data_IF_881959710420
#
_entry.id   IF_881959710420
#
_cell.length_a   1.000
_cell.length_b   1.000
_cell.length_c   1.000
_cell.angle_alpha   90.00
_cell.angle_beta   90.00
_cell.angle_gamma   90.00
#
_symmetry.space_group_name_H-M   'P 1'
#
loop_
_entity.id
_entity.type
_entity.pdbx_description
1 polymer ?
#
# COMPACT_ATOMS: atom_id res chain seq x y z
N UNK A 1 -26.37 39.39 -4.34
CA UNK A 1 -25.75 38.64 -3.24
C UNK A 1 -26.33 36.96 -3.73
N UNK A 2 -27.12 37.16 -4.15
CA UNK A 2 -27.35 35.34 -4.45
C UNK A 2 -25.72 34.83 -5.48
N UNK A 3 -25.27 35.65 -6.05
CA UNK A 3 -23.91 35.27 -6.84
C UNK A 3 -22.90 34.69 -5.68
N UNK A 4 -22.66 35.57 -4.78
CA UNK A 4 -21.85 35.39 -3.71
C UNK A 4 -21.47 34.42 -2.97
N UNK A 5 -23.36 33.56 -2.71
CA UNK A 5 -23.28 32.57 -1.81
C UNK A 5 -22.73 31.67 -2.39
N UNK A 6 -23.50 31.50 -4.41
CA UNK A 6 -23.37 29.90 -4.83
C UNK A 6 -21.45 30.00 -5.11
N UNK A 7 -20.95 31.06 -5.17
CA UNK A 7 -19.61 31.07 -5.12
C UNK A 7 -18.96 30.56 -3.48
N UNK A 8 -19.47 30.55 -2.46
CA UNK A 8 -19.17 30.55 -1.29
C UNK A 8 -19.32 28.43 -1.19
N UNK A 9 -20.57 28.00 -1.61
CA UNK A 9 -20.96 27.12 -1.91
C UNK A 9 -19.91 25.81 -2.90
N UNK A 10 -19.34 26.55 -3.69
CA UNK A 10 -18.45 26.09 -4.93
C UNK A 10 -17.12 25.72 -4.02
N UNK A 11 -16.56 26.47 -3.18
CA UNK A 11 -14.89 27.05 -2.55
C UNK A 11 -15.94 25.51 -1.27
N UNK A 12 -16.93 25.02 -0.47
CA UNK A 12 -17.09 24.16 0.37
C UNK A 12 -16.96 23.00 -0.42
N UNK A 13 -17.11 22.61 -1.82
CA UNK A 13 -17.34 21.63 -2.48
C UNK A 13 -15.70 21.37 -3.16
N UNK A 14 -14.71 22.17 -3.24
CA UNK A 14 -13.56 22.00 -3.85
C UNK A 14 -12.49 21.47 -2.26
N UNK A 15 -13.33 21.72 -1.45
CA UNK A 15 -12.58 21.56 -0.42
C UNK A 15 -12.75 20.43 0.43
N UNK A 16 -13.81 20.00 -0.24
CA UNK A 16 -14.20 18.51 0.75
C UNK A 16 -14.29 17.59 -0.69
N UNK A 17 -13.24 17.96 -1.82
CA UNK A 17 -12.74 16.58 -2.57
C UNK A 17 -12.27 15.58 -2.18
N UNK A 18 -12.44 14.25 -2.22
CA UNK A 18 -11.81 13.00 -1.71
C UNK A 18 -10.55 13.10 -2.09
N UNK A 19 -9.60 12.65 -1.21
CA UNK A 19 -8.47 12.74 -1.37
C UNK A 19 -7.66 11.63 -2.65
N UNK A 20 -7.19 11.53 -3.78
CA UNK A 20 -6.90 10.48 -4.52
C UNK A 20 -5.52 9.59 -4.50
N UNK A 21 -5.68 8.69 -4.77
CA UNK A 21 -4.17 7.99 -4.43
C UNK A 21 -3.55 8.17 -5.25
N UNK A 22 -2.13 7.73 -5.23
CA UNK A 22 -1.07 8.21 -6.17
C UNK A 22 -1.12 6.97 -6.85
N UNK A 23 -0.53 7.33 -8.31
CA UNK A 23 -0.62 6.37 -9.09
C UNK A 23 0.69 5.46 -8.59
N UNK A 24 -0.14 4.54 -9.52
CA UNK A 24 0.90 2.51 -9.59
C UNK A 24 2.31 3.19 -9.94
N UNK A 25 2.74 3.79 -10.56
CA UNK A 25 3.84 4.17 -12.04
C UNK A 25 4.69 4.75 -10.54
N UNK A 26 4.17 5.98 -9.87
CA UNK A 26 4.32 6.77 -9.04
C UNK A 26 5.09 6.08 -7.31
N UNK A 27 4.58 4.83 -7.34
CA UNK A 27 4.88 3.80 -6.58
C UNK A 27 6.25 3.22 -6.89
N UNK A 28 6.55 3.09 -7.66
CA UNK A 28 7.86 2.48 -8.21
C UNK A 28 9.21 2.62 -7.80
N UNK A 29 9.27 2.03 -7.62
CA UNK A 29 11.02 2.28 -6.63
C UNK A 29 11.31 1.27 -5.62
N UNK A 30 12.22 1.14 -4.96
CA UNK A 30 12.83 0.62 -3.84
C UNK A 30 12.59 0.90 -2.51
N UNK A 31 12.52 0.36 -1.45
CA UNK A 31 11.48 0.37 -0.26
C UNK A 31 12.23 0.10 0.80
N UNK A 32 11.99 0.86 1.87
CA UNK A 32 12.15 -0.34 3.29
C UNK A 32 11.15 0.31 4.41
N UNK A 33 11.12 -1.11 5.09
CA UNK A 33 10.19 -0.73 6.00
C UNK A 33 10.38 -0.14 6.84
N UNK A 34 9.26 0.77 7.29
CA UNK A 34 9.18 1.84 8.32
C UNK A 34 8.41 1.70 9.68
N UNK A 35 7.22 0.71 9.53
CA UNK A 35 6.50 0.17 10.73
C UNK A 35 5.50 -0.63 10.19
N UNK A 36 5.79 -1.94 10.97
CA UNK A 36 4.47 -2.74 10.72
C UNK A 36 3.03 -1.99 11.55
N UNK A 37 2.08 -2.01 10.90
CA UNK A 37 0.88 -1.01 11.30
C UNK A 37 -0.22 -1.73 11.90
N UNK A 38 -0.19 -3.07 10.71
CA UNK A 38 -0.83 -4.39 11.86
C UNK A 38 -0.13 -5.46 11.53
N UNK A 39 -0.44 -6.55 12.27
CA UNK A 39 -0.34 -7.99 12.13
C UNK A 39 -0.91 -8.67 12.69
N UNK A 40 -1.39 -9.76 12.15
CA UNK A 40 -2.55 -10.71 13.02
C UNK A 40 -2.05 -11.40 14.22
N UNK A 41 -0.68 -11.80 14.37
CA UNK A 41 -0.27 -11.98 15.90
C UNK A 41 0.38 -10.71 16.79
N UNK A 42 0.37 -10.48 17.85
CA UNK A 42 0.70 -9.73 18.52
C UNK A 42 2.38 -9.45 18.67
N UNK A 43 3.26 -10.60 19.02
CA UNK A 43 4.31 -11.03 19.39
C UNK A 43 5.40 -10.94 17.64
N UNK A 44 4.39 -10.87 16.70
CA UNK A 44 5.04 -11.16 15.22
C UNK A 44 5.62 -9.70 15.38
N UNK A 45 4.73 -8.40 15.23
CA UNK A 45 5.16 -7.40 15.56
C UNK A 45 6.54 -6.86 15.95
N UNK A 46 6.87 -7.33 17.26
CA UNK A 46 8.16 -7.08 17.78
C UNK A 46 9.25 -7.60 17.12
N UNK A 47 9.50 -9.03 16.99
CA UNK A 47 10.25 -10.20 15.63
C UNK A 47 10.39 -9.51 14.50
N UNK A 48 9.11 -9.02 14.09
CA UNK A 48 9.32 -8.66 12.61
C UNK A 48 10.08 -7.41 12.30
N UNK A 49 9.59 -6.50 13.06
CA UNK A 49 9.92 -5.02 12.79
C UNK A 49 11.57 -4.81 13.09
N UNK A 50 12.14 -5.90 14.01
CA UNK A 50 13.25 -5.97 13.83
C UNK A 50 13.99 -6.69 12.93
N UNK A 51 13.68 -7.62 12.36
CA UNK A 51 14.24 -8.66 11.49
C UNK A 51 13.95 -7.81 9.98
N UNK A 52 13.18 -6.88 9.96
CA UNK A 52 12.34 -6.36 8.65
C UNK A 52 13.24 -4.59 8.30
N UNK A 53 13.69 -4.50 9.51
CA UNK A 53 14.66 -3.14 8.97
C UNK A 53 15.47 -3.16 7.88
N UNK A 54 16.19 -4.40 7.95
CA UNK A 54 16.96 -4.49 6.97
C UNK A 54 16.75 -5.08 5.77
N UNK A 55 15.19 -5.31 5.66
CA UNK A 55 14.79 -5.95 4.05
C UNK A 55 14.96 -4.90 3.25
N UNK A 56 15.00 -5.28 2.19
CA UNK A 56 14.67 -4.47 0.57
C UNK A 56 13.34 -4.87 -0.37
N UNK A 57 12.63 -4.04 -0.58
CA UNK A 57 10.97 -4.07 -1.11
C UNK A 57 11.47 -3.74 -2.28
N UNK A 58 10.54 -3.96 -3.44
CA UNK A 58 11.13 -3.44 -4.96
C UNK A 58 9.41 -3.43 -5.53
N UNK A 59 8.76 -2.36 -5.97
CA UNK A 59 7.42 -2.25 -6.48
C UNK A 59 8.20 -1.84 -8.34
N UNK A 60 7.78 -2.34 -9.28
CA UNK A 60 8.45 -1.98 -10.51
C UNK A 60 6.96 -2.38 -11.61
N UNK A 61 6.87 -2.03 -12.75
CA UNK A 61 5.87 -2.16 -13.86
C UNK A 61 5.57 -3.65 -13.58
N UNK A 62 6.46 -4.32 -14.05
CA UNK A 62 6.08 -5.79 -13.80
C UNK A 62 6.95 -6.93 -13.46
N UNK A 63 7.02 -6.20 -12.54
CA UNK A 63 8.08 -7.27 -11.36
C UNK A 63 8.12 -6.82 -9.46
N UNK A 64 8.35 -7.09 -8.58
CA UNK A 64 8.39 -7.21 -7.37
C UNK A 64 9.35 -7.78 -6.61
N UNK A 65 9.88 -7.14 -5.34
CA UNK A 65 10.69 -7.91 -4.86
C UNK A 65 10.17 -7.70 -3.22
N UNK A 66 10.03 -8.83 -2.80
CA UNK A 66 9.60 -8.68 -1.41
C UNK A 66 10.28 -9.46 -0.62
N UNK A 67 10.45 -8.63 0.64
CA UNK A 67 11.69 -9.26 2.03
C UNK A 67 13.07 -9.82 1.44
N UNK A 68 13.14 -8.78 0.29
CA UNK A 68 14.56 -9.07 -0.37
C UNK A 68 14.79 -10.10 -1.14
N UNK A 69 14.36 -11.50 -0.39
CA UNK A 69 14.63 -12.34 -1.44
C UNK A 69 13.77 -13.23 -1.82
N UNK A 70 12.05 -13.05 -2.38
CA UNK A 70 11.60 -13.23 -2.66
C UNK A 70 11.39 -12.03 -4.05
N UNK A 71 11.82 -12.72 -5.19
CA UNK A 71 11.53 -11.39 -6.21
C UNK A 71 10.49 -12.31 -7.68
N UNK A 72 9.63 -11.75 -7.65
CA UNK A 72 8.70 -11.74 -8.83
C UNK A 72 8.89 -11.57 -10.40
N UNK A 73 8.56 -11.61 -11.08
CA UNK A 73 8.76 -10.99 -12.60
C UNK A 73 7.51 -11.17 -13.13
N UNK A 74 6.91 -10.74 -15.12
CA UNK A 74 6.23 -11.10 -15.21
C UNK A 74 4.51 -11.27 -14.34
N UNK A 75 4.64 -10.20 -13.32
CA UNK A 75 3.24 -10.24 -12.49
C UNK A 75 2.35 -9.00 -12.98
N UNK A 76 0.83 -9.22 -12.78
CA UNK A 76 0.01 -7.90 -12.14
C UNK A 76 -0.50 -7.40 -11.41
N UNK A 77 -0.23 -6.08 -11.41
CA UNK A 77 -1.40 -5.49 -10.54
C UNK A 77 -2.46 -5.59 -10.43
N UNK A 78 -3.59 -5.91 -10.08
CA UNK A 78 -5.01 -5.86 -9.76
C UNK A 78 -5.57 -5.24 -8.97
N UNK A 79 -5.75 -3.85 -9.50
CA UNK A 79 -6.63 -2.75 -8.42
C UNK A 79 -7.80 -3.73 -8.01
N UNK A 80 -8.38 -3.38 -6.40
CA UNK A 80 -9.51 -3.78 -6.28
C UNK A 80 -9.56 -3.04 -4.66
N UNK A 81 -11.03 -2.82 -4.56
CA UNK A 81 -11.63 -1.77 -3.47
C UNK A 81 -10.98 -2.36 -2.08
N UNK A 82 -10.73 -1.46 -1.03
CA UNK A 82 -11.10 -1.67 0.29
C UNK A 82 -11.90 -2.05 0.96
N UNK A 83 -11.48 -3.06 1.80
CA UNK A 83 -13.41 -3.54 2.91
C UNK A 83 -12.82 -2.86 3.92
N UNK A 84 -13.96 -2.39 4.56
CA UNK A 84 -13.94 -1.45 5.88
C UNK A 84 -12.90 -2.27 6.61
N UNK A 85 -12.79 -3.06 6.88
CA UNK A 85 -12.36 -4.06 7.62
C UNK A 85 -10.63 -3.56 7.55
N UNK A 86 -10.13 -3.68 5.96
CA UNK A 86 -8.67 -2.73 5.82
C UNK A 86 -8.97 -1.23 5.49
N UNK A 87 -9.96 -0.41 5.52
CA UNK A 87 -9.73 0.83 6.28
C UNK A 87 -9.78 1.25 7.82
N UNK A 88 -9.93 -0.11 8.26
CA UNK A 88 -9.89 0.28 9.84
C UNK A 88 -8.49 -0.05 9.98
N UNK A 89 -7.73 -1.03 9.45
CA UNK A 89 -6.60 -0.91 10.15
C UNK A 89 -5.44 -0.17 9.34
N UNK A 90 -5.71 0.21 7.50
CA UNK A 90 -4.66 1.34 7.29
C UNK A 90 -5.44 2.41 6.87
N UNK A 91 -5.96 3.51 7.64
CA UNK A 91 -6.83 4.48 7.35
C UNK A 91 -6.52 5.19 6.23
N UNK A 92 -5.03 5.29 6.06
CA UNK A 92 -4.63 6.93 4.77
C UNK A 92 -4.51 5.85 3.56
N UNK A 93 -4.52 4.74 3.51
CA UNK A 93 -4.91 3.72 2.40
C UNK A 93 -5.88 4.00 1.54
N UNK A 94 -6.24 4.62 -0.04
CA UNK A 94 -7.20 4.71 -0.80
C UNK A 94 -7.78 3.86 -1.61
N UNK A 95 -6.57 2.82 -1.91
CA UNK A 95 -6.61 1.83 -2.90
C UNK A 95 -5.43 0.78 -2.64
N UNK A 96 -5.86 -0.14 -3.16
CA UNK A 96 -4.98 -1.68 -3.11
C UNK A 96 -5.13 -2.38 -4.31
N UNK A 97 -3.80 -3.14 -4.81
CA UNK A 97 -3.38 -3.76 -5.48
C UNK A 97 -2.89 -5.23 -5.26
N UNK A 98 -3.68 -6.30 -5.70
CA UNK A 98 -3.29 -7.59 -5.24
C UNK A 98 -2.86 -8.02 -6.89
N UNK A 99 -1.33 -8.51 -6.76
CA UNK A 99 -0.16 -9.34 -7.00
C UNK A 99 -0.50 -10.53 -7.82
N UNK A 100 -0.62 -10.75 -8.77
CA UNK A 100 -0.59 -12.10 -9.68
C UNK A 100 0.43 -12.62 -10.90
N UNK A 101 0.89 -13.60 -10.66
CA UNK A 101 1.56 -14.37 -11.55
C UNK A 101 1.01 -15.53 -12.57
N UNK A 102 0.36 -14.78 -13.95
CA UNK A 102 -0.69 -15.31 -14.70
C UNK A 102 -1.88 -15.41 -13.41
N UNK A 103 -2.74 -16.29 -13.74
CA UNK A 103 -3.95 -16.43 -12.35
C UNK A 103 -3.54 -16.78 -11.22
N UNK A 104 -2.35 -16.92 -11.03
CA UNK A 104 -1.94 -17.31 -9.51
C UNK A 104 -1.75 -15.84 -8.45
N UNK A 105 -2.77 -15.80 -7.30
CA UNK A 105 -2.34 -15.04 -6.53
C UNK A 105 -1.16 -15.25 -5.63
N UNK A 106 0.02 -14.06 -5.76
CA UNK A 106 1.17 -14.68 -4.91
C UNK A 106 0.95 -14.27 -3.38
N UNK A 107 0.00 -13.87 -2.42
CA UNK A 107 -0.64 -13.17 -1.59
C UNK A 107 0.40 -12.27 -0.87
N UNK A 108 0.47 -11.21 -1.67
CA UNK A 108 1.16 -9.91 -1.90
C UNK A 108 0.38 -9.04 -2.20
N UNK A 109 -0.22 -7.70 -1.63
CA UNK A 109 -0.65 -6.46 -2.08
C UNK A 109 -0.09 -5.14 -1.44
N UNK A 110 -0.17 -4.50 -2.56
CA UNK A 110 0.34 -2.55 -2.25
C UNK A 110 -1.11 -2.22 -1.78
N UNK A 111 -0.79 -1.42 -1.16
CA UNK A 111 -1.33 -0.18 -0.76
C UNK A 111 -1.32 1.12 -0.87
N UNK A 112 -1.81 1.87 -1.47
CA UNK A 112 -1.45 3.60 -2.10
C UNK A 112 -2.37 4.49 -1.45
N UNK A 113 -1.41 5.37 -0.88
CA UNK A 113 -2.45 6.66 -0.32
C UNK A 113 -2.06 7.62 -0.73
N UNK A 114 -2.39 8.90 -0.66
CA UNK A 114 -1.73 10.16 -1.50
C UNK A 114 -0.60 10.08 -1.54
N UNK A 115 0.27 9.71 -0.32
CA UNK A 115 1.83 10.00 -0.46
C UNK A 115 2.25 8.89 0.62
N UNK A 116 1.32 7.55 0.48
CA UNK A 116 1.84 6.50 1.57
C UNK A 116 1.88 5.11 1.06
N UNK A 117 2.48 4.21 1.51
CA UNK A 117 2.60 2.92 0.76
C UNK A 117 2.82 2.00 1.33
N UNK A 118 2.12 0.66 1.02
CA UNK A 118 2.02 -0.03 2.29
C UNK A 118 2.25 -1.62 1.56
N UNK A 119 2.75 -2.49 2.03
CA UNK A 119 3.00 -3.37 1.19
C UNK A 119 2.49 -4.72 2.50
N UNK A 120 1.58 -5.98 1.82
CA UNK A 120 1.25 -6.89 3.14
C UNK A 120 1.46 -8.07 2.32
N UNK A 121 1.64 -8.73 3.07
CA UNK A 121 1.67 -10.59 3.19
C UNK A 121 0.30 -11.11 3.56
N UNK A 122 -0.40 -11.98 2.62
CA UNK A 122 -1.43 -12.41 3.00
C UNK A 122 -1.32 -14.17 3.14
N UNK A 123 -1.93 -14.58 4.21
CA UNK A 123 -2.40 -15.99 4.37
C UNK A 123 -3.18 -16.54 3.33
N UNK A 124 -2.63 -17.39 2.39
CA UNK A 124 -3.47 -17.98 1.39
C UNK A 124 -4.25 -19.30 1.62
N UNK A 125 -4.75 -19.42 2.74
CA UNK A 125 -5.66 -20.41 2.61
C UNK A 125 -6.92 -19.39 3.28
N UNK A 126 -6.85 -18.57 4.14
CA UNK A 126 -7.99 -17.43 4.47
C UNK A 126 -7.89 -16.67 4.21
N UNK A 127 -7.02 -15.81 3.24
CA UNK A 127 -7.09 -14.48 2.60
C UNK A 127 -7.28 -13.20 3.41
N UNK A 128 -6.63 -14.08 5.00
CA UNK A 128 -6.53 -12.36 5.78
C UNK A 128 -4.79 -12.05 5.78
N UNK A 129 -5.41 -10.96 6.40
CA UNK A 129 -3.42 -10.01 6.19
C UNK A 129 -3.03 -11.00 7.08
N UNK A 130 -1.30 -11.34 7.20
CA UNK A 130 -0.77 -11.97 8.41
C UNK A 130 -0.08 -10.52 8.62
N UNK A 131 0.37 -9.68 7.75
CA UNK A 131 1.02 -8.66 8.31
C UNK A 131 0.71 -7.13 7.38
N UNK A 132 0.63 -6.39 8.01
CA UNK A 132 0.62 -4.94 6.88
C UNK A 132 1.88 -4.06 7.04
N UNK A 133 2.74 -3.14 6.11
CA UNK A 133 3.46 -2.73 6.57
C UNK A 133 3.53 -1.78 6.14
N UNK A 134 4.08 -0.25 6.58
CA UNK A 134 4.20 1.10 6.04
C UNK A 134 5.89 1.10 5.72
N UNK A 135 6.31 1.45 4.17
CA UNK A 135 7.03 1.70 3.22
C UNK A 135 7.25 2.80 3.69
N UNK A 136 8.63 3.01 3.31
CA UNK A 136 9.65 4.03 3.25
C UNK A 136 10.32 4.36 1.99
N UNK A 137 10.46 4.90 0.60
CA UNK A 137 11.45 5.43 -0.38
C UNK A 137 12.45 5.40 -0.02
N UNK A 138 13.24 4.64 -0.66
CA UNK A 138 14.84 4.70 -0.64
C UNK A 138 15.32 5.67 -1.60
N UNK A 139 15.69 6.75 -1.55
CA UNK A 139 16.45 7.85 -2.42
C UNK A 139 17.86 7.51 -2.69
N UNK A 140 18.07 7.18 -3.45
CA UNK A 140 19.52 7.50 -3.70
C UNK A 140 20.09 8.70 -4.17
N UNK A 141 20.95 8.87 -2.99
CA UNK A 141 21.45 10.50 -3.09
C UNK A 141 22.14 10.20 -4.35
N UNK A 142 22.35 11.07 -5.25
CA UNK A 142 23.01 11.36 -6.91
C UNK A 142 24.21 12.07 -6.26
#
# INVERSE_FOLDING_TARGET
MKKVLILLVTMMLCACSPAEPMSLKDSYGQYKQEKIVYANKKDYIKKKDAYNAYLVYEINKDACTFESDLKYQNIQYKKVELSKDEKEKVPEALIKYNLYEGEKQLGIAVYLGEETVYISSYDQYDGSPVYIARMKKITKKS
#
